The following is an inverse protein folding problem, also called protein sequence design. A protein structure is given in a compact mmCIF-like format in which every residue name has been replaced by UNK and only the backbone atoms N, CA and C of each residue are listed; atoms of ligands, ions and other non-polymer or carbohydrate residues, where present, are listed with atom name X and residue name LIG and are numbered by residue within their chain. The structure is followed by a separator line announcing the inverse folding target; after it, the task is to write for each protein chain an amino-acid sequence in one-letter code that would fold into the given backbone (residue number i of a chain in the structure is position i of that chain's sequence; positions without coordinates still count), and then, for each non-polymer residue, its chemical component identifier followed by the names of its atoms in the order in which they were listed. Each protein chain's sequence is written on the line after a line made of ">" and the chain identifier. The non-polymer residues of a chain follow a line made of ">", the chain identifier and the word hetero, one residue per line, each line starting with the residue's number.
data_IF_294060424005
#
_entry.id   IF_294060424005
#
_cell.length_a   1.000
_cell.length_b   1.000
_cell.length_c   1.000
_cell.angle_alpha   90.00
_cell.angle_beta   90.00
_cell.angle_gamma   90.00
#
_symmetry.space_group_name_H-M   'P 1'
#
loop_
_entity.id
_entity.type
_entity.pdbx_description
1 polymer ?
#
# COMPACT_ATOMS: atom_id res chain seq x y z
N UNK A 1 28.07 -25.85 34.16
CA UNK A 1 26.95 -24.78 34.26
C UNK A 1 27.49 -23.55 33.36
N UNK A 2 28.54 -22.48 33.87
CA UNK A 2 29.03 -21.61 33.18
C UNK A 2 29.09 -21.05 31.69
N UNK A 3 29.24 -21.91 30.99
CA UNK A 3 29.47 -22.02 29.28
C UNK A 3 28.07 -22.12 29.42
N UNK A 4 27.33 -22.77 29.55
CA UNK A 4 26.18 -23.04 29.63
C UNK A 4 25.13 -21.53 29.12
N UNK A 5 25.12 -21.10 30.64
CA UNK A 5 24.86 -19.90 30.75
C UNK A 5 25.43 -18.62 29.94
N UNK A 6 26.58 -18.75 29.25
CA UNK A 6 27.43 -17.52 28.93
C UNK A 6 26.63 -18.02 27.17
N UNK A 7 26.60 -19.01 27.01
CA UNK A 7 25.79 -19.33 25.51
C UNK A 7 24.27 -18.68 25.32
N UNK A 8 23.57 -18.87 26.32
CA UNK A 8 22.14 -18.46 26.71
C UNK A 8 22.15 -17.15 26.74
N UNK A 9 23.12 -16.47 27.31
CA UNK A 9 23.24 -15.39 27.12
C UNK A 9 22.93 -14.52 25.68
N UNK A 10 24.45 -15.31 24.47
CA UNK A 10 25.23 -14.34 23.30
C UNK A 10 23.64 -15.02 22.81
N UNK A 11 22.82 -16.04 22.47
CA UNK A 11 21.60 -16.32 22.17
C UNK A 11 20.20 -15.85 22.45
N UNK A 12 20.27 -15.14 23.50
CA UNK A 12 18.88 -14.06 23.83
C UNK A 12 19.26 -12.64 23.33
N UNK A 13 20.59 -12.19 23.46
CA UNK A 13 21.15 -10.91 22.50
C UNK A 13 21.15 -11.06 20.74
N UNK A 14 21.01 -11.70 20.59
CA UNK A 14 21.21 -12.09 19.33
C UNK A 14 19.85 -12.09 18.76
N UNK A 15 18.77 -13.25 19.51
CA UNK A 15 17.13 -13.20 19.51
C UNK A 15 16.49 -11.70 19.43
N UNK A 16 17.25 -10.89 21.05
CA UNK A 16 16.95 -9.49 20.73
C UNK A 16 17.19 -8.34 19.74
N UNK A 17 18.13 -8.43 19.17
CA UNK A 17 18.70 -7.95 17.96
C UNK A 17 17.69 -8.02 16.77
N UNK A 18 17.44 -8.89 16.66
CA UNK A 18 16.54 -9.73 15.30
C UNK A 18 15.42 -9.13 16.13
N UNK A 19 14.51 -8.92 17.02
CA UNK A 19 13.24 -9.02 17.18
C UNK A 19 13.58 -7.05 16.92
N UNK A 20 14.83 -6.30 17.40
CA UNK A 20 14.76 -5.14 17.64
C UNK A 20 14.40 -4.74 15.93
N UNK A 21 15.19 -5.32 15.16
CA UNK A 21 15.43 -4.95 14.07
C UNK A 21 13.84 -4.96 13.42
N UNK A 22 13.31 -5.80 13.35
CA UNK A 22 11.87 -6.03 12.80
C UNK A 22 10.52 -5.63 13.70
N UNK A 23 11.12 -4.76 14.88
CA UNK A 23 10.32 -3.60 15.00
C UNK A 23 10.77 -2.30 14.46
N UNK A 24 11.87 -2.17 14.24
CA UNK A 24 12.04 -0.74 13.68
C UNK A 24 11.55 -1.06 11.82
N UNK A 25 11.70 -1.86 11.36
CA UNK A 25 11.61 -2.32 9.82
C UNK A 25 9.76 -1.90 9.84
N UNK A 26 9.33 -2.67 10.88
CA UNK A 26 7.67 -2.31 11.09
C UNK A 26 7.00 -1.03 11.56
N UNK A 27 8.06 -0.13 12.78
CA UNK A 27 7.55 1.06 12.64
C UNK A 27 7.42 1.67 11.38
N UNK A 28 8.77 1.90 10.48
CA UNK A 28 8.73 2.84 9.43
C UNK A 28 7.87 2.13 8.29
N UNK A 29 7.27 1.27 8.60
CA UNK A 29 6.25 0.63 7.33
C UNK A 29 4.77 1.31 8.07
N UNK A 30 4.79 1.26 9.33
CA UNK A 30 3.47 1.83 10.37
C UNK A 30 3.91 3.58 9.36
N UNK A 31 5.02 4.61 9.45
CA UNK A 31 5.34 5.84 8.97
C UNK A 31 4.63 6.28 7.94
N UNK A 32 5.15 5.42 6.57
CA UNK A 32 5.19 5.52 5.26
C UNK A 32 3.76 5.15 5.16
N UNK A 33 2.95 4.15 5.60
CA UNK A 33 2.02 3.71 5.13
C UNK A 33 0.93 4.07 5.86
N UNK A 34 0.14 5.02 5.22
CA UNK A 34 -1.11 5.77 5.64
C UNK A 34 -2.50 5.07 5.08
N UNK A 35 -2.33 4.15 4.35
CA UNK A 35 -3.88 3.19 3.84
C UNK A 35 -4.24 4.16 3.27
N UNK A 36 -4.19 5.21 2.78
CA UNK A 36 -4.99 6.37 2.17
C UNK A 36 -4.07 6.31 0.84
N UNK A 37 -4.94 6.64 -0.59
CA UNK A 37 -4.54 6.68 -1.62
C UNK A 37 -3.92 8.22 -1.89
N UNK A 38 -2.52 8.13 -2.54
CA UNK A 38 -1.98 9.65 -2.45
C UNK A 38 -2.78 10.33 -3.34
N UNK A 39 -3.15 11.77 -3.22
CA UNK A 39 -4.19 12.67 -4.25
C UNK A 39 -3.37 13.00 -5.52
N UNK A 40 -4.02 13.20 -6.78
CA UNK A 40 -3.42 14.13 -8.02
C UNK A 40 -3.27 15.20 -7.79
N UNK A 41 -1.87 15.96 -7.98
CA UNK A 41 -1.09 16.92 -7.61
C UNK A 41 -1.46 17.76 -9.17
N UNK A 42 -1.69 19.46 -8.91
CA UNK A 42 -1.36 19.96 -9.94
C UNK A 42 -0.05 20.65 -10.26
N UNK A 43 0.52 21.60 -11.19
CA UNK A 43 1.90 22.12 -11.15
C UNK A 43 2.25 22.77 -10.14
N UNK A 44 0.95 23.67 -8.91
CA UNK A 44 1.34 24.03 -7.87
C UNK A 44 1.49 23.44 -6.89
N UNK A 45 1.64 22.17 -7.03
CA UNK A 45 1.63 20.98 -5.79
C UNK A 45 0.21 20.90 -4.83
N UNK A 46 -1.28 21.66 -5.39
CA UNK A 46 -2.09 21.93 -4.89
C UNK A 46 -3.12 20.56 -5.57
N UNK A 47 -4.39 20.10 -4.59
CA UNK A 47 -4.75 18.47 -4.98
C UNK A 47 -5.68 19.34 -6.40
N UNK A 48 -5.94 18.22 -6.95
CA UNK A 48 -6.37 18.74 -8.18
C UNK A 48 -7.57 18.35 -8.29
N UNK A 49 -8.41 19.21 -8.28
CA UNK A 49 -9.79 19.13 -7.79
C UNK A 49 -10.58 18.32 -8.50
N UNK A 50 -10.40 18.18 -9.99
CA UNK A 50 -11.30 16.97 -10.39
C UNK A 50 -10.94 16.18 -10.61
N UNK A 51 -10.19 15.74 -9.67
CA UNK A 51 -9.77 14.16 -9.53
C UNK A 51 -10.25 13.47 -8.69
N UNK A 52 -10.00 11.97 -8.26
CA UNK A 52 -10.44 11.35 -7.34
C UNK A 52 -9.17 10.18 -7.08
N UNK A 53 -9.21 9.96 -5.88
CA UNK A 53 -8.01 8.91 -5.50
C UNK A 53 -8.64 8.58 -3.91
N UNK A 54 -8.82 7.56 -3.94
CA UNK A 54 -9.66 6.62 -2.40
C UNK A 54 -9.44 5.26 -2.41
N UNK A 55 -9.76 4.74 -1.59
CA UNK A 55 -10.01 3.35 -1.18
C UNK A 55 -11.59 3.33 -0.40
N UNK A 56 -12.29 2.62 -0.84
CA UNK A 56 -13.81 2.55 -0.07
C UNK A 56 -14.28 0.81 -0.02
N UNK A 57 -14.34 0.68 0.95
CA UNK A 57 -14.72 -0.40 1.78
C UNK A 57 -16.62 -0.78 1.26
N UNK A 58 -16.63 -2.16 0.36
CA UNK A 58 -18.26 -2.13 0.16
C UNK A 58 -18.76 -3.33 0.00
N UNK A 59 -20.09 -3.73 0.64
CA UNK A 59 -20.55 -4.90 0.63
C UNK A 59 -20.82 -5.27 -0.71
N UNK A 60 -20.71 -5.95 -1.51
CA UNK A 60 -20.99 -6.30 -2.69
C UNK A 60 -21.31 -8.19 -2.52
N UNK A 61 -23.30 -7.98 -3.39
CA UNK A 61 -23.33 -9.36 -3.05
C UNK A 61 -23.22 -9.72 -1.69
N UNK A 62 -23.51 -9.77 -0.58
CA UNK A 62 -23.13 -10.42 0.53
C UNK A 62 -21.72 -10.45 0.83
N UNK A 63 -20.69 -10.07 -0.01
CA UNK A 63 -19.22 -10.24 0.82
C UNK A 63 -19.06 -8.65 0.70
N UNK A 64 -17.75 -8.35 1.74
CA UNK A 64 -17.27 -7.48 1.90
C UNK A 64 -16.01 -7.16 0.90
N UNK A 65 -15.92 -6.15 0.36
CA UNK A 65 -14.82 -5.66 -1.16
C UNK A 65 -14.42 -4.48 -0.59
N UNK A 66 -13.20 -4.35 -1.22
CA UNK A 66 -12.14 -3.29 -1.10
C UNK A 66 -12.15 -2.68 -2.66
N UNK A 67 -12.53 -1.30 -2.57
CA UNK A 67 -12.54 -1.12 -4.20
C UNK A 67 -11.77 0.20 -4.12
N UNK A 68 -10.57 0.24 -5.35
CA UNK A 68 -9.81 1.41 -5.20
C UNK A 68 -10.14 2.06 -6.53
N UNK A 69 -10.37 3.29 -5.93
CA UNK A 69 -11.18 4.53 -7.16
C UNK A 69 -9.81 5.67 -7.68
N UNK A 70 -9.07 5.40 -8.48
CA UNK A 70 -8.15 6.88 -9.32
C UNK A 70 -9.27 7.51 -10.44
N UNK A 71 -8.62 8.39 -10.57
CA UNK A 71 -8.63 9.26 -11.69
C UNK A 71 -8.91 10.29 -12.23
N UNK A 72 -7.60 11.23 -12.46
CA UNK A 72 -7.09 12.87 -13.07
C UNK A 72 -8.52 13.43 -13.09
N UNK A 73 -9.32 13.14 -13.60
CA UNK A 73 -11.15 13.69 -14.25
C UNK A 73 -11.82 12.74 -13.85
N UNK A 74 -12.53 13.19 -13.25
CA UNK A 74 -14.08 12.43 -12.97
C UNK A 74 -14.67 12.56 -13.90
N UNK A 75 -15.30 13.13 -15.16
CA UNK A 75 -15.47 12.87 -16.00
C UNK A 75 -15.12 12.03 -17.11
N UNK A 76 -14.07 11.38 -16.97
CA UNK A 76 -13.46 10.45 -17.59
C UNK A 76 -14.28 8.82 -17.90
N UNK A 77 -14.68 8.25 -18.84
CA UNK A 77 -15.26 7.02 -18.36
C UNK A 77 -14.30 6.09 -17.78
N UNK A 78 -15.10 5.42 -17.15
CA UNK A 78 -14.78 3.95 -15.52
C UNK A 78 -14.16 3.33 -16.73
N UNK A 79 -13.03 2.59 -16.52
CA UNK A 79 -12.07 1.34 -16.69
C UNK A 79 -12.59 0.70 -15.20
N UNK A 80 -12.79 -0.69 -15.49
CA UNK A 80 -13.20 -1.43 -14.17
C UNK A 80 -11.94 -2.53 -14.45
N UNK A 81 -11.55 -2.53 -13.53
CA UNK A 81 -10.07 -3.40 -13.45
C UNK A 81 -10.30 -4.56 -12.29
N UNK A 82 -10.83 -5.90 -13.37
CA UNK A 82 -11.50 -7.22 -12.76
C UNK A 82 -10.01 -7.93 -12.65
N UNK A 83 -9.29 -8.85 -11.41
CA UNK A 83 -8.29 -9.29 -11.69
C UNK A 83 -8.86 -11.27 -11.83
N UNK A 84 -8.02 -11.88 -12.38
CA UNK A 84 -8.37 -13.00 -12.75
C UNK A 84 -8.01 -14.22 -11.91
N UNK A 85 -7.30 -14.91 -11.81
CA UNK A 85 -6.54 -15.70 -10.68
C UNK A 85 -6.96 -15.26 -9.18
N UNK A 86 -6.72 -16.45 -8.39
CA UNK A 86 -6.97 -15.70 -6.65
C UNK A 86 -5.91 -14.72 -6.34
N UNK A 87 -7.18 -13.76 -5.15
CA UNK A 87 -6.26 -12.59 -4.38
C UNK A 87 -7.56 -11.51 -5.10
N UNK A 88 -6.23 -10.44 -5.41
CA UNK A 88 -6.74 -9.24 -5.60
C UNK A 88 -6.11 -8.57 -6.93
N UNK A 89 -6.99 -7.21 -7.00
CA UNK A 89 -6.36 -6.87 -8.40
C UNK A 89 -4.57 -6.18 -8.30
N UNK A 90 -4.37 -5.66 -9.48
CA UNK A 90 -2.63 -5.13 -9.26
C UNK A 90 -3.11 -4.04 -8.55
N UNK A 91 -2.22 -3.67 -7.18
CA UNK A 91 -2.22 -2.05 -6.99
C UNK A 91 -1.70 -1.03 -7.47
N UNK A 92 -2.03 0.33 -7.73
CA UNK A 92 -1.78 1.41 -8.12
C UNK A 92 -0.48 1.39 -8.13
N UNK A 93 -0.13 1.55 -7.07
CA UNK A 93 1.69 1.66 -6.82
C UNK A 93 2.57 0.87 -7.45
N UNK A 94 2.37 0.12 -8.30
CA UNK A 94 2.87 -1.10 -8.85
C UNK A 94 2.88 -0.62 -10.59
N UNK A 95 1.86 0.01 -10.90
CA UNK A 95 1.56 0.65 -12.06
C UNK A 95 2.89 2.22 -12.16
N UNK A 96 2.42 2.96 -11.06
CA UNK A 96 3.75 3.75 -10.90
C UNK A 96 5.08 3.53 -11.10
N UNK A 97 5.47 2.54 -10.54
CA UNK A 97 6.83 1.49 -10.43
C UNK A 97 7.28 1.63 -11.72
N UNK A 98 6.39 1.12 -12.78
CA UNK A 98 6.50 0.67 -13.90
C UNK A 98 6.48 1.41 -15.27
N UNK A 99 5.60 3.24 -14.50
CA UNK A 99 5.64 3.68 -15.44
C UNK A 99 4.46 4.04 -16.08
N UNK A 100 3.53 3.23 -16.20
CA UNK A 100 2.34 3.06 -17.01
C UNK A 100 0.78 3.04 -15.94
N UNK A 101 0.46 4.07 -15.25
CA UNK A 101 -0.52 4.89 -14.87
C UNK A 101 -1.71 4.43 -15.79
N UNK A 102 -2.60 4.09 -15.23
CA UNK A 102 -3.93 3.62 -16.20
C UNK A 102 -4.59 5.00 -16.23
N UNK A 103 -4.41 6.51 -15.13
CA UNK A 103 -4.71 7.41 -15.11
C UNK A 103 -4.50 8.31 -16.45
N UNK A 104 -3.06 7.53 -16.89
CA UNK A 104 -1.97 8.32 -17.51
C UNK A 104 -1.98 8.20 -19.37
N UNK A 105 -3.07 6.97 -19.10
CA UNK A 105 -3.00 5.62 -20.54
C UNK A 105 -4.65 6.52 -20.89
N UNK A 106 -5.61 6.12 -20.27
CA UNK A 106 -7.15 6.40 -20.51
C UNK A 106 -7.15 7.62 -20.05
N UNK A 107 -7.30 8.89 -20.98
CA UNK A 107 -7.75 10.05 -20.33
C UNK A 107 -8.98 10.44 -21.74
#
# INVERSE_FOLDING_TARGET
>A
MKILRKIGKWLLIFIGSIISLILIMLLIIRINSSGVEEPFLDERGEVLHNSIAMHEDKIINGVPQRLTIRGKDINNPILLKVHGGPGAPWPPILNRMLKVDLEDLFT
#
